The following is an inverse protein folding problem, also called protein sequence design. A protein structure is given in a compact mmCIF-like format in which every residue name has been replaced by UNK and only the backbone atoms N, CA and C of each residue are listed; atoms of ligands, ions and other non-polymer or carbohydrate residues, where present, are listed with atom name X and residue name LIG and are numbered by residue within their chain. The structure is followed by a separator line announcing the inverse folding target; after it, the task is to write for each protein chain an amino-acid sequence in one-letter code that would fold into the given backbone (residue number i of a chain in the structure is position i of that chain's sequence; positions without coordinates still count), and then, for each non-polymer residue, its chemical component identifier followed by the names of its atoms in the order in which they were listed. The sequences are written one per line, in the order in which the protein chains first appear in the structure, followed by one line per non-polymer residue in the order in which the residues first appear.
data_IF_508967654195
#
_entry.id   IF_508967654195
#
_cell.length_a   1.000
_cell.length_b   1.000
_cell.length_c   1.000
_cell.angle_alpha   90.00
_cell.angle_beta   90.00
_cell.angle_gamma   90.00
#
_symmetry.space_group_name_H-M   'P 1'
#
loop_
_entity.id
_entity.type
_entity.pdbx_description
1 polymer ?
#
# COMPACT_ATOMS: atom_id res chain seq x y z
N UNK A 1 9.45 -10.21 -14.90
CA UNK A 1 9.25 -8.49 -15.19
C UNK A 1 9.70 -7.27 -16.08
N UNK A 2 10.49 -8.05 -17.24
CA UNK A 2 10.77 -7.10 -17.91
C UNK A 2 9.78 -6.48 -18.69
N UNK A 3 10.13 -5.22 -19.42
CA UNK A 3 9.15 -4.48 -19.95
C UNK A 3 8.12 -4.26 -19.00
N UNK A 4 7.78 -4.49 -17.67
CA UNK A 4 6.84 -3.98 -16.73
C UNK A 4 7.22 -2.87 -16.04
N UNK A 5 6.06 -2.18 -15.89
CA UNK A 5 6.14 -0.83 -15.04
C UNK A 5 5.47 -0.84 -13.60
N UNK A 6 6.11 -0.42 -12.66
CA UNK A 6 5.82 -0.96 -11.37
C UNK A 6 5.55 0.23 -10.31
N UNK A 7 4.60 0.89 -9.88
CA UNK A 7 4.21 1.58 -8.80
C UNK A 7 4.31 1.22 -7.73
N UNK A 8 5.27 2.11 -6.49
CA UNK A 8 5.08 1.03 -5.17
C UNK A 8 5.19 2.77 -4.47
N UNK A 9 4.32 3.03 -3.58
CA UNK A 9 3.86 3.91 -2.44
C UNK A 9 4.96 3.83 -1.12
N UNK A 10 5.43 4.51 -0.76
CA UNK A 10 6.29 4.07 0.63
C UNK A 10 7.57 2.97 -0.03
N UNK A 11 8.50 3.48 -0.98
CA UNK A 11 9.31 2.47 -1.55
C UNK A 11 10.51 2.89 -0.90
N UNK A 12 10.71 3.94 0.04
CA UNK A 12 12.25 4.30 0.33
C UNK A 12 12.37 3.61 2.08
N UNK A 13 11.28 2.90 2.48
CA UNK A 13 11.53 2.05 3.51
C UNK A 13 11.30 0.72 3.89
N UNK A 14 11.09 0.07 4.84
CA UNK A 14 11.37 -1.44 5.16
C UNK A 14 10.74 -2.15 4.24
N UNK A 15 8.84 -2.52 3.84
CA UNK A 15 8.14 -3.38 3.10
C UNK A 15 8.74 -2.92 1.46
N UNK A 16 7.90 -1.63 1.77
CA UNK A 16 8.26 -0.78 0.15
C UNK A 16 9.56 -1.28 -0.14
N UNK A 17 11.24 -0.79 0.32
CA UNK A 17 12.07 -0.73 0.25
C UNK A 17 12.22 -2.17 -1.06
N UNK A 18 12.14 -3.04 -0.17
CA UNK A 18 12.27 -4.80 0.02
C UNK A 18 11.76 -5.23 -1.40
N UNK A 19 10.33 -4.54 -1.76
CA UNK A 19 9.68 -4.77 -2.57
C UNK A 19 10.05 -4.49 -3.61
N UNK A 20 10.05 -2.65 -3.78
CA UNK A 20 11.03 -2.26 -4.53
C UNK A 20 11.90 -2.76 -5.37
N UNK A 21 13.39 -3.25 -4.23
CA UNK A 21 14.75 -3.64 -4.87
C UNK A 21 14.35 -5.37 -5.31
N UNK A 22 13.34 -6.06 -4.88
CA UNK A 22 13.12 -7.65 -5.70
C UNK A 22 12.08 -7.49 -7.00
N UNK A 23 11.56 -6.16 -7.04
CA UNK A 23 10.65 -6.41 -8.31
C UNK A 23 12.10 -5.36 -9.42
N UNK A 24 12.86 -4.38 -9.03
CA UNK A 24 14.21 -4.28 -10.37
C UNK A 24 14.87 -5.12 -10.52
N UNK A 25 14.87 -6.03 -9.62
CA UNK A 25 15.98 -7.49 -9.76
C UNK A 25 15.49 -8.20 -10.93
N UNK A 26 14.46 -8.34 -10.87
CA UNK A 26 13.21 -9.12 -11.67
C UNK A 26 13.28 -8.01 -13.30
N UNK A 27 13.59 -7.18 -13.57
CA UNK A 27 13.41 -6.23 -14.32
C UNK A 27 12.58 -5.58 -14.86
N UNK A 28 11.23 -4.88 -13.53
CA UNK A 28 10.45 -4.20 -13.58
C UNK A 28 11.37 -2.96 -13.78
N UNK A 29 10.42 -1.76 -14.39
CA UNK A 29 10.42 -0.28 -13.91
C UNK A 29 9.82 0.15 -13.24
N UNK A 30 10.94 0.12 -11.67
CA UNK A 30 9.88 0.37 -10.66
C UNK A 30 10.40 2.34 -10.16
N UNK A 31 8.55 2.84 -10.08
CA UNK A 31 7.88 4.08 -9.92
C UNK A 31 7.97 4.55 -8.50
N UNK A 32 8.54 4.73 -7.83
CA UNK A 32 8.73 4.81 -6.23
C UNK A 32 7.62 6.48 -5.79
N UNK A 33 7.02 6.30 -4.81
CA UNK A 33 6.55 7.71 -4.49
C UNK A 33 6.71 7.37 -3.10
N UNK A 34 7.61 8.72 -2.74
CA UNK A 34 8.26 8.88 -1.29
C UNK A 34 8.57 10.40 -0.73
N UNK A 35 8.27 10.90 0.65
CA UNK A 35 8.59 12.34 0.78
C UNK A 35 9.91 12.36 1.22
N UNK A 36 10.79 11.49 1.50
CA UNK A 36 12.10 11.98 1.12
C UNK A 36 12.88 12.13 -0.19
N UNK A 37 13.43 12.70 -0.65
CA UNK A 37 14.20 13.04 -2.36
C UNK A 37 15.74 12.20 -1.49
N UNK A 38 16.30 12.19 -0.65
CA UNK A 38 17.71 12.09 -0.47
C UNK A 38 17.75 10.18 -0.83
N UNK A 39 16.70 9.94 0.41
CA UNK A 39 16.68 7.94 0.49
C UNK A 39 15.44 7.38 -1.01
N UNK A 40 15.22 8.68 -1.54
CA UNK A 40 14.54 8.29 -3.23
C UNK A 40 15.87 7.58 -3.91
N UNK A 41 16.37 9.17 -3.88
CA UNK A 41 17.80 8.96 -4.69
C UNK A 41 19.05 8.24 -4.50
N UNK A 42 18.92 7.39 -3.06
CA UNK A 42 19.61 6.28 -2.58
C UNK A 42 19.09 4.81 -3.32
N UNK A 43 17.49 5.15 -3.18
CA UNK A 43 17.13 3.52 -3.78
C UNK A 43 17.32 3.34 -5.07
N UNK A 44 17.14 4.49 -5.84
CA UNK A 44 17.68 4.74 -7.48
C UNK A 44 18.80 4.35 -7.94
N UNK A 45 19.64 4.72 -6.92
CA UNK A 45 21.76 4.24 -7.35
C UNK A 45 21.82 2.56 -6.88
N UNK A 46 20.76 2.54 -6.02
CA UNK A 46 20.57 1.08 -5.29
C UNK A 46 20.19 0.39 -6.35
N UNK A 47 19.30 0.43 -7.27
CA UNK A 47 18.60 -0.67 -8.10
C UNK A 47 19.29 -0.44 -9.74
N UNK A 48 19.70 1.11 -9.89
CA UNK A 48 20.76 0.66 -11.07
C UNK A 48 22.21 -0.24 -10.87
N UNK A 49 22.51 -0.07 -9.40
CA UNK A 49 23.69 -0.94 -9.23
C UNK A 49 23.65 -2.04 -9.63
N UNK A 50 22.53 -2.63 -9.50
CA UNK A 50 21.83 -4.11 -9.90
C UNK A 50 21.31 -4.27 -11.17
N UNK A 51 21.75 -3.33 -12.46
CA UNK A 51 21.18 -3.34 -13.69
C UNK A 51 19.59 -3.09 -13.67
N UNK A 52 18.90 -2.33 -12.39
CA UNK A 52 17.75 -2.38 -12.48
C UNK A 52 16.97 -0.68 -12.96
N UNK A 53 15.53 -0.57 -13.20
CA UNK A 53 15.57 0.41 -13.58
C UNK A 53 14.89 1.68 -12.24
N UNK A 54 15.05 2.49 -11.96
CA UNK A 54 14.27 3.07 -10.92
C UNK A 54 13.70 4.94 -11.39
N UNK A 55 12.55 4.95 -11.08
CA UNK A 55 12.22 6.27 -10.75
C UNK A 55 11.72 6.93 -9.72
N UNK A 56 11.46 8.36 -9.21
CA UNK A 56 10.71 8.49 -7.72
C UNK A 56 10.05 9.83 -8.40
N UNK A 57 8.85 10.10 -7.49
CA UNK A 57 7.84 11.17 -7.40
C UNK A 57 8.19 11.19 -6.05
N UNK A 58 8.53 12.70 -5.61
CA UNK A 58 8.33 13.23 -4.40
C UNK A 58 6.81 14.37 -3.58
N UNK A 59 6.35 13.06 -3.03
CA UNK A 59 5.47 13.85 -2.39
C UNK A 59 4.97 13.23 -1.25
N UNK A 60 3.71 14.39 -0.37
CA UNK A 60 3.62 14.11 1.31
C UNK A 60 1.85 13.18 0.54
N UNK A 61 2.28 11.66 0.86
CA UNK A 61 0.78 11.14 0.51
C UNK A 61 -0.19 11.11 1.72
N UNK A 62 0.16 12.06 2.60
CA UNK A 62 -0.93 12.22 3.83
C UNK A 62 -1.65 13.58 3.02
N UNK A 63 -1.01 14.28 2.30
CA UNK A 63 -1.40 15.40 1.65
C UNK A 63 -2.20 14.90 0.13
N UNK A 64 -3.81 15.31 0.08
CA UNK A 64 -4.75 14.89 -1.17
C UNK A 64 -4.20 15.74 -2.58
N UNK A 65 -3.80 16.90 -2.37
CA UNK A 65 -3.24 17.86 -3.16
C UNK A 65 -1.82 17.08 -3.87
N UNK A 66 -1.26 16.61 -2.73
CA UNK A 66 0.26 16.30 -3.42
C UNK A 66 -0.15 14.91 -3.47
N UNK A 67 -0.85 14.07 -3.37
CA UNK A 67 -1.12 12.18 -3.82
C UNK A 67 -1.76 12.44 -5.16
N UNK A 68 -3.12 13.48 -5.39
CA UNK A 68 -3.27 13.95 -7.25
C UNK A 68 -2.07 13.68 -8.22
N UNK A 69 -1.27 15.18 -7.52
CA UNK A 69 -0.39 15.90 -8.24
C UNK A 69 0.82 13.83 -8.72
N UNK A 70 1.04 13.61 -7.66
CA UNK A 70 2.01 12.35 -7.74
C UNK A 70 1.29 11.38 -8.77
N UNK A 71 -0.38 11.42 -8.68
CA UNK A 71 -1.06 10.48 -9.90
C UNK A 71 -1.02 10.87 -11.30
N UNK A 72 -1.44 12.66 -11.22
CA UNK A 72 -1.22 12.80 -12.68
C UNK A 72 0.20 12.82 -13.06
N UNK A 73 1.22 13.06 -12.35
CA UNK A 73 2.71 13.15 -12.80
C UNK A 73 2.96 11.94 -13.26
N UNK A 74 2.54 10.67 -12.29
CA UNK A 74 3.16 9.60 -12.81
C UNK A 74 2.58 9.24 -14.02
N UNK A 75 0.83 9.12 -14.19
CA UNK A 75 1.24 8.81 -15.34
C UNK A 75 0.91 9.55 -16.84
N UNK A 76 1.30 10.66 -16.51
CA UNK A 76 2.00 11.44 -17.79
C UNK A 76 3.71 10.89 -17.87
N UNK A 77 3.91 10.54 -17.09
CA UNK A 77 5.57 9.78 -17.17
C UNK A 77 5.57 8.63 -17.73
N UNK A 78 5.17 7.62 -17.54
CA UNK A 78 4.42 6.17 -18.17
C UNK A 78 3.78 5.60 -19.21
N UNK A 79 4.86 4.97 -19.75
CA UNK A 79 3.81 4.79 -21.14
C UNK A 79 2.91 3.21 -20.75
N UNK A 80 3.37 2.71 -20.05
CA UNK A 80 1.79 1.74 -19.08
C UNK A 80 2.38 1.52 -17.77
N UNK A 81 1.31 0.91 -17.13
CA UNK A 81 1.19 0.73 -15.30
C UNK A 81 0.29 -0.18 -15.56
N UNK A 82 1.39 -1.54 -15.22
CA UNK A 82 1.34 -2.97 -15.01
C UNK A 82 0.64 -3.28 -13.45
N UNK A 83 1.58 -2.71 -12.73
CA UNK A 83 1.48 -2.92 -11.22
C UNK A 83 1.13 -1.42 -10.24
N UNK A 84 0.47 -0.95 -9.21
CA UNK A 84 -0.06 -0.69 -9.01
C UNK A 84 0.01 -1.27 -7.14
N UNK A 85 1.38 -1.23 -6.57
CA UNK A 85 1.59 -1.31 -4.68
C UNK A 85 1.30 -0.07 -4.32
N UNK A 86 -0.02 0.14 -3.36
CA UNK A 86 -0.68 1.01 -2.54
C UNK A 86 0.21 0.37 -1.15
N UNK A 87 1.48 1.06 -0.40
CA UNK A 87 2.36 -0.40 0.29
C UNK A 87 2.27 1.25 1.37
N UNK A 88 2.59 2.42 0.83
CA UNK A 88 2.47 3.68 2.20
C UNK A 88 1.51 3.39 3.45
N UNK A 89 1.88 3.42 4.48
CA UNK A 89 1.41 3.64 5.67
C UNK A 89 1.85 3.61 6.60
N UNK A 90 1.31 4.41 8.24
CA UNK A 90 1.61 4.56 9.33
C UNK A 90 0.33 4.46 10.54
N UNK A 91 1.18 4.42 11.69
CA UNK A 91 0.07 4.40 12.55
C UNK A 91 1.04 5.93 13.35
N UNK A 92 -0.20 6.78 13.93
CA UNK A 92 0.17 7.84 14.25
C UNK A 92 -0.49 7.93 15.80
N UNK A 93 0.32 8.06 16.44
CA UNK A 93 -0.01 7.45 18.44
C UNK A 93 -0.93 8.88 18.83
N UNK A 94 -0.66 10.29 18.20
CA UNK A 94 -1.48 11.40 18.85
C UNK A 94 -2.31 11.67 17.60
N UNK A 95 -3.47 12.67 18.06
CA UNK A 95 -4.33 12.94 17.35
C UNK A 95 -3.52 14.24 16.58
N UNK A 96 -3.98 14.13 15.07
CA UNK A 96 -3.36 15.24 14.60
C UNK A 96 -4.18 14.75 12.51
N UNK A 97 -4.95 16.32 12.70
CA UNK A 97 -5.21 16.54 10.85
C UNK A 97 -3.98 17.10 9.98
N UNK A 98 -4.52 16.67 8.60
CA UNK A 98 -3.53 17.73 7.46
C UNK A 98 -3.84 18.66 7.41
N UNK A 99 -3.29 19.53 6.48
CA UNK A 99 -3.77 21.31 5.88
C UNK A 99 -5.19 20.93 5.43
N UNK A 100 -5.97 19.90 4.66
CA UNK A 100 -6.94 19.75 4.07
C UNK A 100 -7.96 19.10 5.46
N UNK A 101 -7.97 18.95 7.07
CA UNK A 101 -8.65 18.20 7.51
C UNK A 101 -9.09 17.02 7.93
N UNK A 102 -8.08 16.24 7.00
CA UNK A 102 -8.17 14.83 7.02
C UNK A 102 -7.64 13.93 8.62
N UNK A 103 -7.87 13.41 9.55
CA UNK A 103 -7.48 12.65 9.95
C UNK A 103 -5.73 12.32 9.61
N UNK A 104 -4.81 12.13 10.50
CA UNK A 104 -3.37 11.58 9.43
C UNK A 104 -3.88 9.71 8.59
N UNK A 105 -4.09 9.10 9.85
CA UNK A 105 -4.01 7.83 9.79
C UNK A 105 -5.26 7.36 8.69
N UNK A 106 -6.55 8.35 8.20
CA UNK A 106 -7.31 8.07 7.56
C UNK A 106 -6.94 8.68 5.95
N UNK A 107 -6.19 10.01 6.56
CA UNK A 107 -5.77 10.38 4.97
C UNK A 107 -4.48 9.76 4.27
N UNK A 108 -3.78 8.80 4.91
CA UNK A 108 -2.60 7.96 4.76
C UNK A 108 -2.88 6.91 4.56
N UNK A 109 -3.79 6.05 5.19
CA UNK A 109 -3.73 4.23 4.87
C UNK A 109 -4.97 4.43 4.25
N UNK A 110 -6.05 5.32 3.86
CA UNK A 110 -7.16 4.93 2.87
C UNK A 110 -7.61 5.98 1.79
N UNK A 111 -7.33 7.10 2.48
CA UNK A 111 -7.79 8.38 1.08
C UNK A 111 -6.66 8.88 0.23
N UNK A 112 -5.75 8.42 0.28
CA UNK A 112 -4.37 8.45 -0.59
C UNK A 112 -4.46 7.07 -1.72
N UNK A 113 -4.24 6.00 -1.34
CA UNK A 113 -4.58 4.70 -1.71
C UNK A 113 -6.02 5.09 -2.50
N UNK A 114 -7.18 4.90 -2.21
CA UNK A 114 -7.92 5.36 -3.17
C UNK A 114 -7.51 6.41 -4.43
N UNK A 115 -7.19 7.75 -4.14
CA UNK A 115 -7.32 9.13 -4.75
C UNK A 115 -5.93 8.39 -5.80
N UNK A 116 -5.18 7.97 -5.07
CA UNK A 116 -3.99 7.79 -5.92
C UNK A 116 -4.59 6.75 -6.90
N UNK A 117 -5.13 5.70 -6.84
CA UNK A 117 -5.79 4.75 -7.54
C UNK A 117 -6.71 5.06 -8.64
N UNK A 118 -7.53 6.43 -8.38
CA UNK A 118 -8.69 6.97 -8.76
C UNK A 118 -8.06 7.61 -10.01
N UNK A 119 -6.69 8.89 -9.84
CA UNK A 119 -5.82 9.16 -10.87
C UNK A 119 -4.85 8.50 -11.75
N UNK A 120 -4.34 7.47 -11.43
CA UNK A 120 -3.98 6.19 -11.93
C UNK A 120 -4.66 5.29 -12.98
N UNK A 121 -5.90 5.00 -12.94
CA UNK A 121 -7.05 4.03 -13.22
C UNK A 121 -7.04 4.01 -14.71
N UNK A 122 -6.80 5.38 -15.11
CA UNK A 122 -6.97 5.10 -17.49
C UNK A 122 -6.03 4.66 -17.48
N UNK A 123 -4.48 4.99 -16.50
CA UNK A 123 -3.46 4.10 -17.11
C UNK A 123 -3.44 2.40 -17.43
N UNK A 124 -3.61 2.50 -16.21
CA UNK A 124 -3.99 1.11 -15.84
C UNK A 124 -5.20 0.24 -16.69
N UNK A 125 -6.29 0.93 -16.93
CA UNK A 125 -7.09 0.21 -18.07
C UNK A 125 -6.29 0.16 -19.55
N UNK A 126 -5.85 1.31 -19.60
CA UNK A 126 -5.23 1.25 -21.27
C UNK A 126 -3.92 0.26 -21.09
N UNK A 127 -3.39 0.14 -20.25
CA UNK A 127 -1.98 -1.02 -19.88
C UNK A 127 -3.11 -2.75 -20.43
N UNK A 128 -4.20 -2.60 -19.11
CA UNK A 128 -4.95 -3.83 -19.31
C UNK A 128 -5.58 -4.15 -20.85
N UNK A 129 -6.13 -3.55 -21.31
CA UNK A 129 -6.68 -3.31 -22.88
C UNK A 129 -5.77 -3.51 -23.79
N UNK A 130 -4.19 -2.81 -23.69
CA UNK A 130 -3.25 -3.19 -24.80
C UNK A 130 -2.18 -4.65 -24.86
N UNK A 131 -2.36 -4.83 -23.15
CA UNK A 131 -1.51 -6.19 -22.45
C UNK A 131 -1.95 -7.15 -22.15
N UNK A 132 -3.32 -7.37 -21.91
CA UNK A 132 -4.37 -8.38 -21.47
C UNK A 132 -4.44 -8.42 -19.38
N UNK A 133 -3.38 -7.60 -19.09
CA UNK A 133 -3.10 -7.72 -17.67
C UNK A 133 -2.83 -6.09 -17.11
N UNK A 134 -3.40 -6.14 -15.86
CA UNK A 134 -2.97 -4.91 -14.61
C UNK A 134 -3.72 -5.86 -13.51
N UNK A 135 -2.54 -5.17 -12.47
CA UNK A 135 -2.64 -5.65 -10.64
C UNK A 135 -2.69 -4.00 -9.84
N UNK A 136 -3.69 -4.93 -8.90
CA UNK A 136 -3.72 -3.29 -8.28
C UNK A 136 -3.26 -4.41 -6.56
N UNK A 137 -2.41 -4.20 -5.85
CA UNK A 137 -2.03 -4.99 -4.62
C UNK A 137 -2.07 -3.74 -3.30
N UNK A 138 -2.91 -3.85 -2.26
CA UNK A 138 -3.38 -3.10 -1.05
C UNK A 138 -2.39 -3.82 -0.49
N UNK A 139 -1.67 -3.11 0.61
CA UNK A 139 -0.92 -3.69 1.78
C UNK A 139 -2.16 -3.03 2.99
N UNK A 140 -2.62 -4.02 3.53
CA UNK A 140 -3.39 -3.92 4.31
C UNK A 140 -2.86 -4.25 6.22
N UNK A 141 -3.72 -5.38 6.71
CA UNK A 141 -2.83 -5.70 7.87
C UNK A 141 -3.94 -6.86 8.20
N UNK A 142 -3.40 -7.65 9.58
CA UNK A 142 -4.05 -8.46 10.24
C UNK A 142 -5.24 -7.69 11.17
N UNK A 143 -4.82 -6.10 11.08
CA UNK A 143 -5.57 -5.19 12.19
C UNK A 143 -6.88 -4.28 11.48
N UNK A 144 -7.56 -5.41 10.84
CA UNK A 144 -8.42 -4.68 9.98
C UNK A 144 -9.87 -5.05 10.42
N UNK A 145 -10.18 -5.24 12.10
CA UNK A 145 -11.03 -6.39 12.22
C UNK A 145 -11.94 -4.63 13.60
N UNK A 146 -12.03 -3.59 12.93
CA UNK A 146 -13.15 -2.72 13.48
C UNK A 146 -14.24 -2.21 12.70
N UNK A 147 -15.28 -1.70 13.67
CA UNK A 147 -16.00 -1.05 12.56
C UNK A 147 -15.61 0.07 12.43
N UNK A 148 -16.14 0.51 11.02
CA UNK A 148 -16.46 1.91 10.82
C UNK A 148 -17.02 2.57 11.51
N UNK A 149 -16.75 3.72 12.07
CA UNK A 149 -17.44 4.94 12.53
C UNK A 149 -17.43 5.71 11.31
N UNK A 150 -19.06 5.82 11.08
CA UNK A 150 -19.13 6.99 9.68
C UNK A 150 -19.56 7.68 10.28
N UNK A 151 -20.13 8.43 11.72
CA UNK A 151 -20.16 9.69 11.99
C UNK A 151 -19.12 10.32 12.66
N UNK A 152 -17.92 10.04 12.81
CA UNK A 152 -16.75 10.63 13.20
C UNK A 152 -15.70 10.00 12.44
N UNK A 153 -15.20 9.97 11.23
CA UNK A 153 -14.53 9.52 10.53
C UNK A 153 -13.05 10.15 10.79
N UNK A 154 -13.20 11.59 10.85
CA UNK A 154 -12.08 12.31 11.25
C UNK A 154 -11.84 12.67 12.88
N UNK A 155 -12.34 12.21 13.52
CA UNK A 155 -12.44 11.91 14.89
C UNK A 155 -12.23 13.98 15.46
N UNK A 156 -13.42 14.28 14.60
CA UNK A 156 -13.34 15.84 14.97
C UNK A 156 -14.31 16.33 16.62
N UNK A 157 -15.11 15.37 16.87
CA UNK A 157 -15.88 15.36 18.18
C UNK A 157 -15.09 14.61 18.95
N UNK A 158 -13.71 14.24 18.67
CA UNK A 158 -12.75 13.59 19.85
C UNK A 158 -13.16 12.31 19.82
N UNK A 159 -12.48 11.39 21.14
CA UNK A 159 -12.18 10.22 21.63
C UNK A 159 -11.06 9.65 20.34
N UNK A 160 -10.37 10.42 19.89
CA UNK A 160 -9.45 9.28 19.07
C UNK A 160 -8.69 8.57 19.70
N UNK A 161 -8.64 7.16 19.44
CA UNK A 161 -8.03 6.42 19.98
C UNK A 161 -7.15 5.83 18.47
N UNK A 162 -5.62 5.83 18.78
CA UNK A 162 -4.67 6.15 17.70
C UNK A 162 -5.05 4.02 16.78
N UNK A 163 -4.60 2.94 17.56
CA UNK A 163 -5.34 1.30 17.70
C UNK A 163 -6.76 1.36 16.60
N UNK A 164 -7.75 2.56 17.34
CA UNK A 164 -8.90 2.27 16.55
C UNK A 164 -9.00 3.22 15.23
N UNK A 165 -8.47 4.28 15.04
CA UNK A 165 -8.04 4.34 13.60
C UNK A 165 -7.00 3.86 12.45
N UNK A 166 -6.32 3.36 13.21
CA UNK A 166 -5.13 2.16 12.05
C UNK A 166 -6.17 0.97 11.77
N UNK A 167 -7.20 0.40 12.92
CA UNK A 167 -8.08 -0.65 12.57
C UNK A 167 -9.31 -0.15 11.19
N UNK A 168 -9.60 0.98 11.63
CA UNK A 168 -10.57 1.28 10.85
C UNK A 168 -10.17 1.54 9.24
N UNK A 169 -8.66 2.25 9.26
CA UNK A 169 -8.36 2.66 8.01
C UNK A 169 -7.74 1.22 6.92
N UNK A 170 -7.51 -0.14 7.79
CA UNK A 170 -7.02 -0.79 6.81
C UNK A 170 -8.74 -2.00 6.82
N UNK A 171 -9.73 -1.58 8.03
CA UNK A 171 -10.79 -2.30 7.65
C UNK A 171 -11.21 -1.58 6.26
N UNK A 172 -11.70 -0.46 6.09
CA UNK A 172 -11.73 0.78 4.68
C UNK A 172 -10.98 0.51 3.28
N UNK A 173 -9.45 0.31 3.63
CA UNK A 173 -8.66 -0.61 2.60
C UNK A 173 -8.75 -1.65 2.17
N UNK A 174 -9.39 -2.25 3.31
CA UNK A 174 -9.48 -3.80 2.66
C UNK A 174 -11.00 -4.01 1.77
N UNK A 175 -11.92 -3.38 2.60
CA UNK A 175 -13.59 -3.08 1.78
C UNK A 175 -13.31 -2.73 0.61
N UNK A 176 -12.41 -1.61 0.59
CA UNK A 176 -12.46 -0.71 -0.84
C UNK A 176 -11.65 -1.53 -2.28
N UNK A 177 -10.68 -2.81 -1.87
CA UNK A 177 -10.23 -3.78 -2.34
C UNK A 177 -11.38 -4.63 -3.21
N UNK A 178 -12.21 -5.22 -2.11
CA UNK A 178 -13.34 -6.11 -3.06
C UNK A 178 -14.53 -5.25 -3.59
N UNK A 179 -14.32 -4.32 -3.17
CA UNK A 179 -14.85 -2.85 -4.18
C UNK A 179 -15.18 -3.07 -5.49
N UNK A 180 -13.44 -2.35 -5.54
CA UNK A 180 -13.04 -2.34 -6.43
C UNK A 180 -12.57 -3.43 -7.82
N UNK A 181 -12.49 -4.80 -6.76
CA UNK A 181 -12.22 -5.91 -7.59
C UNK A 181 -13.58 -7.02 -8.31
N UNK A 182 -14.55 -6.12 -7.66
CA UNK A 182 -15.70 -6.23 -8.21
C UNK A 182 -16.42 -5.87 -9.24
N UNK A 183 -16.08 -4.36 -9.25
CA UNK A 183 -15.78 -3.03 -10.77
C UNK A 183 -15.33 -3.67 -11.95
N UNK A 184 -14.01 -4.01 -11.33
CA UNK A 184 -13.53 -4.40 -12.28
C UNK A 184 -13.04 -6.00 -12.75
N UNK A 185 -14.45 -6.35 -12.55
CA UNK A 185 -14.14 -8.14 -12.53
C UNK A 185 -13.98 -8.61 -14.29
N UNK A 186 -14.13 -7.24 -15.05
CA UNK A 186 -14.09 -8.03 -16.71
C UNK A 186 -13.09 -7.29 -17.30
N UNK A 187 -12.23 -6.24 -16.86
CA UNK A 187 -11.09 -5.54 -17.18
C UNK A 187 -9.76 -6.02 -17.84
N UNK A 188 -9.57 -6.92 -17.15
CA UNK A 188 -8.42 -8.04 -17.25
C UNK A 188 -7.51 -6.93 -16.10
N UNK A 189 -8.38 -6.69 -15.29
CA UNK A 189 -7.39 -6.32 -13.52
C UNK A 189 -8.00 -6.39 -12.59
N UNK A 190 -6.74 -7.16 -12.09
CA UNK A 190 -7.47 -8.00 -10.83
C UNK A 190 -6.93 -6.76 -9.69
N UNK A 191 -7.59 -6.93 -8.11
CA UNK A 191 -7.20 -6.34 -6.89
C UNK A 191 -7.35 -6.90 -5.88
N UNK A 192 -6.15 -7.01 -5.34
CA UNK A 192 -5.91 -7.91 -4.21
C UNK A 192 -5.47 -7.04 -3.02
N UNK A 193 -5.34 -7.80 -1.59
CA UNK A 193 -4.74 -7.05 -0.58
C UNK A 193 -3.79 -8.13 -0.01
N UNK A 194 -3.13 -7.88 1.04
CA UNK A 194 -1.92 -8.75 1.60
C UNK A 194 -2.54 -7.76 2.75
N UNK A 195 -1.85 -8.77 3.71
CA UNK A 195 -1.58 -8.99 5.16
C UNK A 195 0.18 -9.19 5.25
N UNK A 196 1.11 -8.36 5.83
CA UNK A 196 2.39 -8.80 5.43
C UNK A 196 3.24 -9.83 6.77
N UNK A 197 1.84 -10.12 7.71
CA UNK A 197 2.81 -10.12 8.52
C UNK A 197 3.22 -9.24 9.77
N UNK A 198 3.75 -9.60 10.99
CA UNK A 198 4.45 -8.40 11.61
C UNK A 198 5.98 -8.28 10.70
N UNK A 199 5.99 -6.95 10.20
CA UNK A 199 7.59 -6.51 9.68
C UNK A 199 8.21 -5.83 10.56
N UNK A 200 9.82 -6.05 10.65
CA UNK A 200 10.51 -5.42 10.86
C UNK A 200 10.60 -3.88 10.67
N UNK A 201 9.93 -2.97 10.90
CA UNK A 201 9.60 -1.86 10.23
C UNK A 201 9.84 -0.68 11.17
N UNK A 202 9.73 0.60 10.91
CA UNK A 202 9.66 1.69 11.21
C UNK A 202 8.29 1.91 11.98
N UNK A 203 7.61 1.39 11.92
CA UNK A 203 5.86 1.06 12.54
C UNK A 203 5.85 0.78 13.81
N UNK A 204 7.02 -0.32 13.80
CA UNK A 204 6.80 -1.10 14.97
C UNK A 204 7.65 -0.29 16.03
N UNK A 205 7.87 1.21 15.47
CA UNK A 205 8.45 1.82 16.59
C UNK A 205 8.08 2.64 17.36
N UNK A 206 6.54 2.77 16.73
CA UNK A 206 5.68 4.01 17.40
C UNK A 206 5.76 4.07 18.45
N UNK A 207 5.04 5.18 19.21
CA UNK A 207 4.77 5.51 20.23
C UNK A 207 3.81 4.62 21.10
N UNK A 208 4.01 3.41 21.65
CA UNK A 208 2.69 3.02 22.67
C UNK A 208 3.03 3.80 23.92
N UNK A 209 1.80 3.79 24.49
CA UNK A 209 1.62 3.67 25.76
C UNK A 209 2.29 2.74 27.04
N UNK A 210 3.19 2.79 27.93
CA UNK A 210 3.44 1.66 28.83
C UNK A 210 2.48 0.65 29.10
N UNK A 211 2.90 -0.23 29.17
CA UNK A 211 4.27 -0.89 28.87
C UNK A 211 4.03 -1.83 27.32
N UNK A 212 3.46 -1.39 26.75
CA UNK A 212 3.23 -2.09 25.43
C UNK A 212 4.47 -0.97 24.34
N UNK A 213 5.06 0.24 24.89
CA UNK A 213 5.93 0.20 24.28
C UNK A 213 7.59 -0.25 24.55
N UNK A 214 7.20 -0.97 25.47
CA UNK A 214 8.78 -2.17 25.68
C UNK A 214 8.68 -3.12 24.89
N UNK A 215 7.14 -3.58 25.46
CA UNK A 215 6.94 -5.27 24.89
C UNK A 215 6.95 -5.26 23.40
N UNK A 216 6.23 -4.13 22.48
CA UNK A 216 6.14 -4.46 21.00
C UNK A 216 7.73 -4.49 20.45
N UNK A 217 8.48 -3.43 20.53
CA UNK A 217 9.69 -3.97 19.91
C UNK A 217 10.22 -4.93 20.65
N UNK A 218 10.54 -5.75 21.67
CA UNK A 218 11.04 -6.74 22.04
C UNK A 218 9.91 -8.23 21.36
N UNK A 219 9.19 -7.84 21.55
CA UNK A 219 8.49 -9.37 20.63
C UNK A 219 8.51 -8.87 19.26
N UNK A 220 8.41 -7.17 18.79
CA UNK A 220 8.93 -7.19 16.61
C UNK A 220 10.07 -7.96 16.97
N UNK A 221 11.21 -7.58 17.72
CA UNK A 221 12.56 -8.40 17.70
C UNK A 221 12.44 -9.97 17.21
N UNK A 222 11.75 -10.47 18.14
CA UNK A 222 11.68 -12.03 17.96
C UNK A 222 10.47 -12.90 17.14
N UNK A 223 9.60 -12.28 16.89
CA UNK A 223 8.50 -12.59 15.75
C UNK A 223 8.35 -11.45 14.49
N UNK A 224 9.40 -10.14 14.62
CA UNK A 224 8.97 -9.88 13.42
C UNK A 224 9.95 -10.27 12.07
N UNK A 225 9.20 -10.36 10.68
CA UNK A 225 9.99 -10.95 9.79
C UNK A 225 10.74 -9.29 9.11
N UNK A 226 12.03 -10.03 8.68
CA UNK A 226 12.56 -8.94 8.06
C UNK A 226 12.05 -8.69 6.82
N UNK A 227 11.78 -7.02 6.65
CA UNK A 227 11.61 -6.59 5.33
C UNK A 227 11.36 -7.44 4.26
N UNK A 228 12.95 -7.91 3.69
CA UNK A 228 13.08 -8.73 2.55
C UNK A 228 12.17 -10.33 2.47
N UNK A 229 11.95 -10.73 3.71
CA UNK A 229 11.22 -12.03 3.55
C UNK A 229 9.88 -11.37 3.63
N UNK A 230 8.74 -10.98 4.46
CA UNK A 230 7.99 -10.21 4.24
C UNK A 230 7.70 -9.43 2.44
N UNK A 231 8.22 -9.23 1.81
CA UNK A 231 8.42 -8.52 0.48
C UNK A 231 8.13 -10.51 -0.38
N UNK A 232 8.12 -11.39 -0.17
CA UNK A 232 7.61 -12.48 -0.92
C UNK A 232 6.69 -12.55 -0.97
N UNK A 233 5.50 -12.13 -0.57
CA UNK A 233 4.10 -11.94 -0.77
C UNK A 233 3.59 -11.07 -1.92
N UNK A 234 4.19 -9.13 -1.54
CA UNK A 234 3.54 -9.17 -3.02
C UNK A 234 4.41 -8.70 -4.07
N UNK A 235 6.17 -9.80 -3.73
CA UNK A 235 6.53 -9.68 -5.05
C UNK A 235 6.25 -10.82 -5.91
N UNK A 236 5.01 -11.97 -5.40
CA UNK A 236 4.78 -12.93 -5.70
C UNK A 236 3.58 -12.80 -6.51
N UNK A 237 2.92 -11.88 -5.22
CA UNK A 237 1.48 -11.03 -6.55
C UNK A 237 1.29 -10.29 -7.23
N UNK A 238 3.11 -9.54 -7.46
CA UNK A 238 2.94 -8.43 -8.51
C UNK A 238 3.57 -9.25 -9.64
N UNK A 239 4.14 -10.39 -9.73
CA UNK A 239 5.02 -10.82 -10.95
C UNK A 239 4.68 -12.46 -10.67
N UNK A 240 3.87 -13.31 -10.31
CA UNK A 240 3.84 -14.93 -10.27
C UNK A 240 2.51 -14.99 -11.21
N UNK A 241 2.48 -16.05 -12.30
CA UNK A 241 1.66 -16.73 -13.31
C UNK A 241 0.41 -16.83 -12.37
N UNK A 242 0.91 -17.88 -10.95
CA UNK A 242 0.06 -18.27 -10.43
C UNK A 242 -1.20 -17.29 -10.00
N UNK A 243 -0.61 -16.16 -9.53
CA UNK A 243 -1.21 -14.87 -9.48
C UNK A 243 -2.15 -14.51 -10.26
N UNK A 244 -1.58 -14.38 -10.83
CA UNK A 244 -2.38 -13.96 -12.34
C UNK A 244 -4.08 -13.83 -12.33
N UNK A 245 -4.35 -14.95 -11.51
CA UNK A 245 -6.12 -15.06 -11.79
C UNK A 245 -6.78 -14.60 -10.62
N UNK A 246 -6.39 -14.33 -9.17
CA UNK A 246 -6.16 -14.06 -8.35
C UNK A 246 -7.06 -12.86 -8.30
N UNK A 247 -8.26 -12.53 -8.06
CA UNK A 247 -8.98 -11.36 -7.93
C UNK A 247 -9.76 -10.94 -6.54
N UNK A 248 -9.90 -10.06 -5.63
CA UNK A 248 -10.75 -9.83 -4.45
C UNK A 248 -10.20 -10.71 -3.72
N UNK A 249 -9.01 -10.89 -3.10
CA UNK A 249 -8.51 -11.97 -2.30
C UNK A 249 -7.96 -11.12 -1.49
N UNK A 250 -7.98 -11.56 0.28
CA UNK A 250 -7.05 -10.94 1.29
C UNK A 250 -5.61 -12.13 1.44
N UNK A 251 -4.77 -11.83 1.45
CA UNK A 251 -4.30 -12.81 1.15
C UNK A 251 -2.52 -12.80 1.95
N UNK A 252 -2.08 -13.95 2.89
CA UNK A 252 -0.85 -14.11 3.31
C UNK A 252 -0.11 -15.09 3.18
N UNK A 253 1.33 -14.91 3.61
CA UNK A 253 2.24 -15.70 2.99
C UNK A 253 1.86 -16.84 1.67
N UNK A 254 1.54 -15.89 0.60
CA UNK A 254 1.12 -16.48 -0.64
C UNK A 254 0.15 -17.34 -0.73
N UNK A 255 -1.18 -17.40 0.18
CA UNK A 255 -2.52 -17.73 0.40
C UNK A 255 -3.83 -16.87 0.57
N UNK A 256 -4.54 -17.51 0.07
CA UNK A 256 -6.19 -16.83 0.17
C UNK A 256 -6.19 -17.07 1.30
N UNK A 257 -6.74 -15.91 2.72
CA UNK A 257 -7.25 -16.45 3.68
C UNK A 257 -8.72 -15.57 3.40
N UNK A 258 -9.29 -15.49 4.97
CA UNK A 258 -10.59 -14.87 5.38
C UNK A 258 -10.28 -14.20 5.63
N UNK A 259 -10.56 -12.95 5.45
CA UNK A 259 -10.90 -11.75 5.99
C UNK A 259 -11.77 -11.69 7.05
N UNK A 260 -12.17 -10.28 7.85
CA UNK A 260 -12.91 -9.91 8.51
C UNK A 260 -13.80 -9.62 7.81
N UNK A 261 -15.92 -10.39 8.32
CA UNK A 261 -16.99 -10.65 7.56
C UNK A 261 -17.13 -9.31 7.14
N UNK A 262 -17.64 -8.34 7.60
CA UNK A 262 -18.12 -6.84 6.99
C UNK A 262 -16.78 -6.56 6.38
N UNK A 263 -15.99 -6.61 5.90
CA UNK A 263 -14.93 -5.74 5.11
C UNK A 263 -15.52 -6.42 3.89
N UNK A 264 -16.22 -7.50 3.65
CA UNK A 264 -16.82 -8.31 2.29
C UNK A 264 -18.45 -8.13 2.14
N UNK A 265 -18.72 -6.92 3.17
CA UNK A 265 -20.27 -6.79 2.62
C UNK A 265 -20.46 -5.85 1.40
N UNK A 266 -21.44 -6.57 0.89
CA UNK A 266 -21.64 -5.68 -0.56
C UNK A 266 -22.12 -4.36 -0.44
N UNK A 267 -22.62 -4.47 0.41
CA UNK A 267 -23.75 -2.57 0.69
C UNK A 267 -22.94 -1.43 1.76
N UNK A 268 -21.87 -2.09 2.42
CA UNK A 268 -21.08 -1.02 2.92
C UNK A 268 -20.16 -0.59 2.32
#
# INVERSE_FOLDING_TARGET
MKDKTVVITGATSGLGRATALQLARKGALVVGVARNESKANELVKEIEKHGGKGQFVVADLSSMKDTAGAGRSIAGSVDRLDILINNAGAHFPKYGVTSEDFEFTLALNYLSPFLLTHHLMDKIEQTAAEHGEARIVNISSIMHKAPINWDNLNYGDGGYRSTVAYYQSKHMLTSFTYLLSRKLKESGITVNCIHPGFVKTALAKSDYPFPMNVIVPIVGLFIGEPPERAADTPVWLASSDEAKRMNGEYIHHRKAKKSWPPTRDKDA
#
